data_IF_339115074855
#
_entry.id   IF_339115074855
#
_cell.length_a   1.000
_cell.length_b   1.000
_cell.length_c   1.000
_cell.angle_alpha   90.00
_cell.angle_beta   90.00
_cell.angle_gamma   90.00
#
_symmetry.space_group_name_H-M   'P 1'
#
loop_
_entity.id
_entity.type
_entity.pdbx_description
1 polymer ?
#
# COMPACT_ATOMS: atom_id res chain seq x y z
N UNK A 1 22.94 -38.55 18.60
CA UNK A 1 22.53 -37.19 18.76
C UNK A 1 23.34 -36.39 17.62
N UNK A 2 22.49 -36.56 16.81
CA UNK A 2 22.04 -35.31 15.76
C UNK A 2 22.25 -34.59 14.75
N UNK A 3 22.08 -34.79 13.70
CA UNK A 3 22.73 -34.07 12.53
C UNK A 3 21.02 -33.29 11.88
N UNK A 4 20.90 -32.14 12.26
CA UNK A 4 19.77 -31.90 11.03
C UNK A 4 19.99 -30.18 10.93
N UNK A 5 20.22 -29.78 10.01
CA UNK A 5 20.26 -27.88 9.65
C UNK A 5 18.85 -27.57 10.01
N UNK A 6 18.51 -26.57 10.39
CA UNK A 6 17.38 -25.91 10.46
C UNK A 6 16.96 -25.06 9.02
N UNK A 7 16.04 -25.57 8.46
CA UNK A 7 15.64 -25.40 7.28
C UNK A 7 15.23 -23.80 7.08
N UNK A 8 15.49 -22.98 6.61
CA UNK A 8 15.08 -21.67 6.17
C UNK A 8 13.32 -21.14 5.85
N UNK A 9 12.68 -20.43 5.94
CA UNK A 9 11.89 -20.21 5.58
C UNK A 9 11.91 -19.69 4.38
N UNK A 10 11.35 -20.58 3.59
CA UNK A 10 11.06 -19.84 2.11
C UNK A 10 9.75 -19.04 1.81
N UNK A 11 10.14 -17.50 2.21
CA UNK A 11 8.84 -16.59 1.54
C UNK A 11 8.98 -17.10 -0.11
N UNK A 12 7.64 -16.96 -0.64
CA UNK A 12 7.60 -16.53 -1.66
C UNK A 12 8.63 -15.95 -2.92
N UNK A 13 8.78 -16.47 -4.03
CA UNK A 13 9.67 -15.97 -4.94
C UNK A 13 8.88 -14.75 -5.44
N UNK A 14 9.24 -13.31 -4.88
CA UNK A 14 8.72 -12.15 -5.57
C UNK A 14 9.82 -11.99 -7.37
N UNK A 15 9.32 -12.75 -8.21
CA UNK A 15 9.52 -12.65 -9.07
C UNK A 15 8.45 -12.76 -10.54
N UNK A 16 7.99 -11.41 -10.46
CA UNK A 16 6.98 -10.90 -11.50
C UNK A 16 6.45 -10.23 -11.02
N UNK A 17 6.84 -9.20 -12.19
CA UNK A 17 6.58 -7.28 -12.63
C UNK A 17 4.88 -7.51 -12.58
N UNK A 18 4.27 -8.58 -12.61
CA UNK A 18 2.55 -8.94 -12.59
C UNK A 18 1.54 -9.82 -12.05
N UNK A 19 2.00 -9.92 -10.41
CA UNK A 19 1.22 -10.91 -9.53
C UNK A 19 0.68 -9.32 -8.56
N UNK A 20 -0.47 -9.68 -8.41
CA UNK A 20 -1.07 -9.13 -7.40
C UNK A 20 -1.49 -9.99 -6.72
N UNK A 21 -1.27 -9.61 -5.39
CA UNK A 21 -1.17 -10.06 -4.01
C UNK A 21 -2.07 -9.74 -3.26
N UNK A 22 -3.03 -11.43 -2.81
CA UNK A 22 -4.09 -10.70 -2.05
C UNK A 22 -3.61 -10.83 -0.57
N UNK A 23 -2.60 -9.58 0.41
CA UNK A 23 -2.45 -9.30 1.71
C UNK A 23 -3.18 -8.82 2.30
N UNK A 24 -3.34 -9.25 3.59
CA UNK A 24 -3.71 -8.53 4.81
C UNK A 24 -3.15 -7.63 5.15
N UNK A 25 -3.56 -6.66 5.46
CA UNK A 25 -2.21 -5.84 6.06
C UNK A 25 -2.17 -6.11 7.67
N UNK A 26 -2.35 -7.04 8.10
CA UNK A 26 -1.72 -7.26 9.40
C UNK A 26 -0.44 -8.40 8.61
N UNK A 27 -0.59 -8.92 7.92
CA UNK A 27 0.45 -9.56 6.80
C UNK A 27 1.74 -9.08 6.98
N UNK A 28 1.31 -7.56 6.64
CA UNK A 28 2.33 -6.62 6.24
C UNK A 28 3.40 -6.50 7.82
N UNK A 29 2.29 -6.43 9.13
CA UNK A 29 2.90 -5.89 9.98
C UNK A 29 3.94 -7.27 10.25
N UNK A 30 3.52 -8.29 10.13
CA UNK A 30 4.56 -9.42 10.66
C UNK A 30 6.05 -9.81 9.37
N UNK A 31 5.71 -9.08 8.17
CA UNK A 31 6.59 -9.32 7.33
C UNK A 31 7.46 -8.17 6.92
N UNK A 32 9.05 -7.84 7.05
CA UNK A 32 9.73 -6.91 6.88
C UNK A 32 9.50 -6.85 5.26
N UNK A 33 9.71 -5.39 4.62
CA UNK A 33 9.44 -5.21 3.55
C UNK A 33 10.93 -5.47 2.69
N UNK A 34 10.02 -6.42 1.25
CA UNK A 34 11.38 -6.93 0.89
C UNK A 34 12.42 -6.20 0.29
N UNK A 35 13.84 -6.20 0.28
CA UNK A 35 14.81 -5.51 0.07
C UNK A 35 15.12 -5.08 -1.26
N UNK A 36 14.35 -5.45 -2.35
CA UNK A 36 14.09 -5.65 -3.81
C UNK A 36 12.88 -4.72 -3.92
N UNK A 37 12.08 -3.96 -2.91
CA UNK A 37 10.62 -3.51 -3.33
C UNK A 37 11.06 -1.69 -2.81
N UNK A 38 10.15 -1.26 -3.00
CA UNK A 38 10.02 0.47 -2.67
C UNK A 38 9.04 0.73 -1.60
N UNK A 39 7.78 -0.55 -1.88
CA UNK A 39 6.65 -0.45 -0.77
C UNK A 39 5.77 -1.85 -1.34
N UNK A 40 4.32 -1.70 -0.85
CA UNK A 40 3.75 -2.20 -1.68
C UNK A 40 2.30 -1.06 -1.88
N UNK A 41 2.19 -0.60 -3.07
CA UNK A 41 0.64 -0.42 -4.17
C UNK A 41 -0.59 -0.82 -3.35
N UNK A 42 -1.55 0.31 -2.78
CA UNK A 42 -2.60 -0.10 -2.69
C UNK A 42 -3.69 0.75 -3.29
N UNK A 43 -4.45 -0.04 -3.95
CA UNK A 43 -5.40 0.57 -4.62
C UNK A 43 -7.22 0.92 -4.09
N UNK A 44 -7.39 -0.31 -3.33
CA UNK A 44 -8.75 -0.33 -2.03
C UNK A 44 -8.05 -0.89 -1.35
N UNK A 45 -8.55 -0.20 0.08
CA UNK A 45 -8.62 -0.35 1.47
C UNK A 45 -10.07 -0.91 1.45
N UNK A 46 -10.15 -2.42 2.21
CA UNK A 46 -11.12 -2.27 2.68
C UNK A 46 -11.46 -2.10 4.21
N UNK A 47 -13.36 -1.78 4.59
CA UNK A 47 -13.63 -0.93 5.23
C UNK A 47 -13.18 -1.27 6.72
N UNK A 48 -13.10 -2.92 6.96
CA UNK A 48 -12.40 -3.76 8.11
C UNK A 48 -10.85 -4.36 8.00
N UNK A 49 -10.14 -3.94 8.83
CA UNK A 49 -8.64 -4.32 8.86
C UNK A 49 -8.42 -5.61 8.48
N UNK A 50 -9.60 -6.56 9.32
CA UNK A 50 -8.97 -8.18 8.85
C UNK A 50 -9.55 -8.86 7.50
N UNK A 51 -10.37 -7.80 6.80
CA UNK A 51 -10.04 -7.68 4.96
C UNK A 51 -8.79 -8.16 4.19
N UNK A 52 -8.35 -8.74 2.95
CA UNK A 52 -7.46 -8.41 2.16
C UNK A 52 -7.58 -7.72 1.38
N UNK A 53 -6.26 -7.23 1.71
CA UNK A 53 -5.99 -5.94 0.69
C UNK A 53 -5.56 -6.02 -0.66
N UNK A 54 -5.84 -5.39 -1.47
CA UNK A 54 -4.97 -6.32 -2.90
C UNK A 54 -3.80 -5.34 -3.21
N UNK A 55 -2.86 -6.09 -2.93
CA UNK A 55 -1.31 -4.93 -2.62
C UNK A 55 -0.42 -5.15 -4.10
N UNK A 56 -0.07 -4.70 -4.99
CA UNK A 56 1.10 -4.70 -6.15
C UNK A 56 2.40 -4.50 -5.49
N UNK A 57 3.30 -5.17 -5.14
CA UNK A 57 4.75 -4.99 -5.34
C UNK A 57 5.32 -4.11 -5.80
N UNK A 58 5.94 -2.94 -5.66
CA UNK A 58 6.29 -1.85 -6.31
C UNK A 58 7.96 -2.07 -6.40
N UNK A 59 8.90 -2.58 -7.35
CA UNK A 59 10.41 -2.39 -7.10
C UNK A 59 11.17 -1.10 -7.47
N UNK A 60 12.21 -1.03 -7.02
CA UNK A 60 12.86 0.29 -6.96
C UNK A 60 13.27 0.24 -8.62
N UNK A 61 13.18 -0.60 -9.53
CA UNK A 61 13.87 -0.73 -10.23
C UNK A 61 13.14 0.04 -11.55
N UNK A 62 11.51 0.80 -11.83
CA UNK A 62 10.86 1.19 -12.87
C UNK A 62 10.49 2.26 -11.50
N UNK A 63 10.40 3.06 -12.01
CA UNK A 63 9.22 4.89 -11.91
C UNK A 63 8.07 4.11 -12.84
N UNK A 64 7.34 3.43 -12.31
CA UNK A 64 6.21 3.25 -13.33
C UNK A 64 5.35 3.99 -12.86
N UNK A 65 4.21 4.48 -14.15
CA UNK A 65 3.13 5.79 -13.92
C UNK A 65 2.22 4.85 -13.11
N UNK A 66 2.48 4.71 -11.50
CA UNK A 66 1.36 4.21 -10.44
C UNK A 66 0.08 5.22 -10.57
N UNK A 67 -1.42 4.55 -11.00
CA UNK A 67 -2.63 5.58 -11.26
C UNK A 67 -2.41 6.61 -10.35
N UNK A 68 -3.44 7.34 -10.67
CA UNK A 68 -3.88 8.38 -9.44
C UNK A 68 -5.03 7.86 -8.84
N UNK A 69 -4.67 8.11 -7.03
CA UNK A 69 -5.49 7.99 -5.98
C UNK A 69 -4.68 6.15 -5.72
N UNK A 70 -3.63 5.51 -6.17
CA UNK A 70 -3.12 4.84 -5.56
C UNK A 70 -2.27 5.13 -4.01
N UNK A 71 -2.48 4.36 -3.27
CA UNK A 71 -1.24 4.61 -2.04
C UNK A 71 0.18 3.84 -1.97
N UNK A 72 1.37 4.12 -2.07
CA UNK A 72 2.36 3.69 -2.09
C UNK A 72 2.91 3.72 -0.72
N UNK A 73 3.01 2.38 0.48
CA UNK A 73 2.47 1.98 1.50
C UNK A 73 4.23 1.27 1.88
N UNK A 74 5.40 2.32 2.62
CA UNK A 74 6.75 1.41 2.54
C UNK A 74 6.98 1.70 4.59
N UNK A 75 7.36 0.40 4.82
CA UNK A 75 7.99 0.67 6.10
C UNK A 75 9.84 -0.41 6.17
N UNK A 76 9.93 0.28 7.14
CA UNK A 76 11.40 -0.39 7.50
C UNK A 76 11.63 -0.11 9.00
N UNK A 77 12.40 -0.98 9.57
CA UNK A 77 13.09 -0.95 11.01
C UNK A 77 13.41 0.45 11.13
N UNK A 78 12.97 1.51 12.19
CA UNK A 78 13.42 2.33 12.74
C UNK A 78 14.71 1.83 14.32
N UNK A 79 15.33 2.96 14.61
CA UNK A 79 16.61 2.84 15.25
C UNK A 79 15.64 2.33 16.72
N UNK A 80 14.76 2.38 16.94
CA UNK A 80 14.09 2.25 18.72
C UNK A 80 13.59 0.85 18.50
N UNK A 81 13.48 -0.21 17.34
CA UNK A 81 13.26 -1.22 17.09
C UNK A 81 11.63 -1.29 16.56
N UNK A 82 10.79 0.07 17.10
CA UNK A 82 9.41 0.09 16.09
C UNK A 82 10.02 -0.55 14.32
N UNK A 83 8.89 -0.08 13.66
CA UNK A 83 8.80 0.30 12.35
C UNK A 83 8.29 1.84 11.94
N UNK A 84 9.25 2.08 11.33
CA UNK A 84 8.94 3.66 10.60
C UNK A 84 8.20 3.29 9.71
N UNK A 85 6.52 4.20 9.11
CA UNK A 85 5.64 3.40 8.27
C UNK A 85 5.71 4.38 7.33
N UNK A 86 5.58 4.81 5.63
CA UNK A 86 5.52 6.13 5.02
C UNK A 86 4.29 5.58 4.42
N UNK A 87 3.22 6.88 4.22
CA UNK A 87 2.30 6.24 3.07
C UNK A 87 2.29 7.70 2.31
N UNK A 88 2.35 6.96 1.05
CA UNK A 88 2.49 8.12 -0.43
C UNK A 88 1.32 8.30 -0.95
N UNK A 89 0.35 9.13 -1.48
CA UNK A 89 -0.46 9.28 -2.05
C UNK A 89 -0.10 9.65 -4.02
N UNK A 90 -0.68 8.74 -5.00
CA UNK A 90 -0.02 8.95 -6.06
C UNK A 90 -1.12 10.34 -6.61
N UNK A 91 -0.96 11.20 -6.99
CA UNK A 91 -1.69 12.18 -7.71
C UNK A 91 -1.31 12.29 -9.34
N UNK A 92 -2.01 12.58 -9.96
CA UNK A 92 -1.71 13.05 -11.62
C UNK A 92 -0.22 13.37 -11.89
N UNK A 93 0.30 13.80 -11.36
CA UNK A 93 1.52 14.53 -11.82
C UNK A 93 2.66 14.37 -10.55
N UNK A 94 2.22 14.11 -9.13
CA UNK A 94 3.40 14.17 -8.37
C UNK A 94 2.58 12.72 -7.22
N UNK A 95 4.24 12.46 -6.61
CA UNK A 95 3.52 11.44 -5.40
C UNK A 95 3.97 12.72 -4.21
N UNK A 96 2.67 12.54 -2.67
CA UNK A 96 2.67 13.37 -2.20
C UNK A 96 3.03 12.30 -0.89
N UNK A 97 3.81 12.77 0.24
CA UNK A 97 3.61 12.44 1.76
C UNK A 97 2.25 12.08 2.24
N UNK A 98 1.81 11.61 1.92
CA UNK A 98 0.16 11.35 3.11
C UNK A 98 -0.14 11.08 4.83
N UNK A 99 0.83 10.25 5.17
CA UNK A 99 1.62 10.24 6.47
C UNK A 99 2.69 9.61 6.61
N UNK A 100 3.36 9.99 8.03
CA UNK A 100 4.47 9.28 8.73
C UNK A 100 4.38 8.57 9.58
N UNK A 101 4.71 7.27 10.38
CA UNK A 101 3.93 6.88 11.84
C UNK A 101 5.65 5.96 12.22
N UNK A 102 6.43 6.87 12.67
CA UNK A 102 7.93 6.91 13.31
C UNK A 102 7.61 5.48 14.53
N UNK A 103 8.39 4.86 14.85
CA UNK A 103 8.45 3.61 16.02
C UNK A 103 7.32 3.00 16.21
N UNK A 104 6.44 2.54 15.34
CA UNK A 104 5.36 2.15 15.27
C UNK A 104 5.83 0.31 15.58
N UNK A 105 5.13 -0.19 16.51
CA UNK A 105 5.70 -1.32 17.79
C UNK A 105 3.87 -1.80 17.49
N UNK A 106 4.41 -3.45 17.45
CA UNK A 106 3.28 -4.72 17.51
C UNK A 106 2.49 -4.05 15.89
N UNK A 107 1.48 -4.32 16.58
CA UNK A 107 0.32 -4.55 15.28
C UNK A 107 -0.11 -2.95 15.17
N UNK A 108 0.48 -2.61 14.05
CA UNK A 108 0.02 -0.78 13.48
C UNK A 108 -1.05 -1.13 12.38
N UNK A 109 -1.68 -2.32 11.73
CA UNK A 109 -2.77 -2.13 11.14
C UNK A 109 -3.93 -0.91 12.07
N UNK A 110 -3.89 -0.98 12.85
CA UNK A 110 -5.04 -0.51 13.33
C UNK A 110 -5.05 0.87 14.02
N UNK A 111 -3.13 1.18 13.43
CA UNK A 111 -3.12 3.31 13.83
C UNK A 111 -2.97 3.55 11.71
N UNK A 112 -2.68 2.44 11.04
CA UNK A 112 -2.03 2.80 10.00
C UNK A 112 -3.27 3.11 8.85
N UNK A 113 -4.28 2.02 9.50
CA UNK A 113 -5.83 1.36 8.22
C UNK A 113 -6.73 2.60 8.15
N UNK A 114 -7.00 3.35 9.40
CA UNK A 114 -8.30 4.49 9.55
C UNK A 114 -7.71 5.70 8.00
N UNK A 115 -6.67 5.77 8.11
CA UNK A 115 -5.85 7.15 7.56
C UNK A 115 -6.09 6.30 5.84
N UNK A 116 -5.70 5.02 5.36
CA UNK A 116 -5.75 4.88 4.29
C UNK A 116 -6.83 4.21 3.68
N UNK A 117 -8.13 4.08 4.39
CA UNK A 117 -9.18 3.73 4.19
C UNK A 117 -9.74 5.30 3.90
N UNK A 118 -9.92 6.11 4.83
CA UNK A 118 -10.47 7.57 4.67
C UNK A 118 -9.71 8.36 3.19
N UNK A 119 -8.48 7.94 2.66
CA UNK A 119 -7.74 8.87 1.58
C UNK A 119 -8.28 7.58 0.24
N UNK A 120 -8.68 6.74 0.15
CA UNK A 120 -9.02 5.82 -0.75
C UNK A 120 -10.50 6.54 -0.95
N UNK A 121 -11.14 6.09 -0.05
CA UNK A 121 -12.85 6.53 0.21
C UNK A 121 -12.78 8.32 -0.50
N UNK A 122 -12.02 9.00 0.40
CA UNK A 122 -12.08 10.45 -0.17
C UNK A 122 -11.78 10.83 -2.05
N UNK A 123 -10.83 10.04 -2.20
CA UNK A 123 -10.28 9.80 -4.16
C UNK A 123 -11.74 9.25 -5.08
N UNK A 124 -12.18 8.28 -4.15
CA UNK A 124 -12.83 7.20 -5.06
C UNK A 124 -13.82 8.07 -5.08
N UNK A 125 -14.26 8.44 -4.07
CA UNK A 125 -15.81 9.84 -3.69
C UNK A 125 -15.45 11.13 -5.39
N UNK A 126 -14.23 11.52 -4.93
CA UNK A 126 -13.58 12.51 -5.73
C UNK A 126 -13.48 12.21 -7.25
N UNK A 127 -13.22 11.32 -7.79
CA UNK A 127 -13.42 10.74 -9.26
C UNK A 127 -14.63 10.66 -9.75
N UNK A 128 -15.55 10.12 -8.65
CA UNK A 128 -16.94 9.81 -9.13
C UNK A 128 -17.40 11.17 -9.43
N UNK A 129 -17.42 12.37 -8.29
CA UNK A 129 -18.23 13.90 -8.31
C UNK A 129 -17.71 14.17 -9.85
N UNK A 130 -16.63 14.16 -10.28
CA UNK A 130 -15.71 14.42 -11.16
C UNK A 130 -16.12 13.97 -12.55
N UNK A 131 -16.08 12.49 -13.08
CA UNK A 131 -17.17 11.81 -13.86
C UNK A 131 -18.23 12.27 -13.94
N UNK A 132 -19.24 12.20 -12.95
CA UNK A 132 -20.38 12.81 -13.28
C UNK A 132 -20.70 14.34 -13.61
N UNK A 133 -19.21 15.28 -13.05
CA UNK A 133 -19.47 16.69 -13.59
C UNK A 133 -19.07 16.88 -14.81
N UNK A 134 -18.22 16.06 -15.36
CA UNK A 134 -17.96 15.94 -16.96
C UNK A 134 -18.83 15.60 -17.84
N UNK A 135 -19.81 14.46 -17.22
CA UNK A 135 -21.11 14.13 -18.18
C UNK A 135 -21.79 14.84 -18.58
N UNK A 136 -22.14 15.77 -16.72
CA UNK A 136 -22.92 16.49 -17.05
C UNK A 136 -22.70 17.99 -17.65
N UNK A 137 -21.58 18.39 -17.88
CA UNK A 137 -20.84 19.41 -19.33
C UNK A 137 -21.50 18.71 -20.44
N UNK A 138 -20.86 17.27 -20.56
CA UNK A 138 -21.28 16.94 -21.84
C UNK A 138 -22.22 16.97 -22.57
N UNK A 139 -23.30 16.93 -21.63
CA UNK A 139 -25.09 16.74 -21.86
C UNK A 139 -25.80 18.31 -21.78
N UNK A 140 -24.90 18.78 -21.26
CA UNK A 140 -25.52 20.32 -21.00
C UNK A 140 -25.96 20.95 -23.04
N UNK A 141 -27.13 21.05 -22.87
CA UNK A 141 -27.25 21.93 -24.16
C UNK A 141 -26.84 23.25 -24.53
N UNK A 142 -26.13 23.04 -25.79
CA UNK A 142 -25.05 24.84 -26.05
C UNK A 142 -26.13 25.84 -26.15
#
# INVERSE_FOLDING_TARGET
MTCHPRTRPTGPPINSSDSSHHLLLSDLVHHPMPRSVRGALLRCVPPRPAQPIRTVWISDLKPERLPPGSILLSWEPGLGGGMDVTARLRLASAEVLLASWPDLRGDWTTVVHPTLHEVIGLHTALSVATDALHLANHLAPR
#
